data_IF_621827794999
#
_entry.id   IF_621827794999
#
_cell.length_a   1.000
_cell.length_b   1.000
_cell.length_c   1.000
_cell.angle_alpha   90.00
_cell.angle_beta   90.00
_cell.angle_gamma   90.00
#
_symmetry.space_group_name_H-M   'P 1'
#
loop_
_entity.id
_entity.type
_entity.pdbx_description
1 polymer ?
#
# COMPACT_ATOMS: atom_id res chain seq x y z
N UNK A 1 18.33 11.21 3.95
CA UNK A 1 18.95 10.62 3.87
C UNK A 1 20.53 11.29 2.90
N UNK A 2 21.51 11.16 3.55
CA UNK A 2 22.81 11.21 2.08
C UNK A 2 23.33 9.86 1.76
N UNK A 3 23.32 9.68 0.27
CA UNK A 3 23.69 8.83 -0.17
C UNK A 3 24.92 8.88 -1.44
N UNK A 4 25.83 7.98 -1.60
CA UNK A 4 26.68 8.41 -2.36
C UNK A 4 26.51 7.58 -3.97
N UNK A 5 27.24 7.80 -4.67
CA UNK A 5 26.50 7.35 -5.93
C UNK A 5 26.75 5.82 -6.37
N UNK A 6 26.88 5.25 -5.19
CA UNK A 6 26.62 3.64 -4.98
C UNK A 6 25.67 3.79 -4.45
N UNK A 7 24.46 4.29 -3.87
CA UNK A 7 23.24 4.22 -2.91
C UNK A 7 23.06 3.78 -1.89
N UNK A 8 24.93 4.02 -1.78
CA UNK A 8 25.27 3.65 0.28
C UNK A 8 24.97 4.59 0.84
N UNK A 9 24.11 4.17 1.90
CA UNK A 9 23.97 5.17 3.04
C UNK A 9 25.33 5.82 3.48
N UNK A 10 25.33 7.12 3.86
CA UNK A 10 26.38 8.26 4.75
C UNK A 10 25.80 8.76 5.80
N UNK A 11 25.08 9.61 5.44
CA UNK A 11 24.42 9.74 6.70
C UNK A 11 22.61 9.90 6.61
N UNK A 12 22.24 9.91 8.15
CA UNK A 12 20.66 9.75 7.97
C UNK A 12 20.17 10.58 9.24
N UNK A 13 19.07 11.24 8.76
CA UNK A 13 18.06 11.59 9.90
C UNK A 13 16.70 11.66 9.39
N UNK A 14 16.37 11.26 10.50
CA UNK A 14 14.85 11.15 10.95
C UNK A 14 13.78 11.98 11.85
N UNK A 15 12.87 12.21 10.82
CA UNK A 15 12.26 13.40 11.49
C UNK A 15 11.07 12.97 12.59
N UNK A 16 10.96 13.82 13.74
CA UNK A 16 10.27 14.13 14.78
C UNK A 16 9.10 14.45 14.19
N UNK A 17 8.08 14.10 14.69
CA UNK A 17 6.87 14.44 13.94
C UNK A 17 6.13 15.97 15.39
N UNK A 18 7.03 15.77 16.01
CA UNK A 18 6.58 16.64 16.90
C UNK A 18 7.73 17.96 16.93
N UNK A 19 8.15 17.89 16.36
CA UNK A 19 9.17 19.35 15.56
C UNK A 19 8.94 20.26 14.74
N UNK A 20 7.95 19.66 13.89
CA UNK A 20 7.02 20.58 12.85
C UNK A 20 6.52 21.34 13.69
N UNK A 21 7.02 22.78 13.22
CA UNK A 21 6.92 24.13 13.11
C UNK A 21 4.89 24.86 11.94
N UNK A 22 4.17 24.65 12.44
CA UNK A 22 3.03 25.43 11.65
C UNK A 22 3.72 26.85 11.27
N UNK A 23 3.63 27.08 10.07
CA UNK A 23 4.38 28.57 9.69
C UNK A 23 3.10 29.06 9.33
N UNK A 24 2.02 28.59 8.29
CA UNK A 24 0.89 29.31 8.06
C UNK A 24 0.06 28.66 7.70
N UNK A 25 -1.38 28.75 7.61
CA UNK A 25 -1.92 27.76 6.81
C UNK A 25 -3.34 28.67 6.51
N UNK A 26 -3.56 28.79 5.42
CA UNK A 26 -4.64 29.40 4.58
C UNK A 26 -5.71 28.81 3.42
N UNK A 27 -6.62 29.24 3.32
CA UNK A 27 -7.55 29.07 2.19
C UNK A 27 -7.93 29.82 1.50
N UNK A 28 -7.62 29.19 -0.74
CA UNK A 28 -7.93 30.35 -1.40
C UNK A 28 -9.62 30.12 -1.84
N UNK A 29 -10.25 31.49 -1.92
CA UNK A 29 -11.53 30.86 -1.86
C UNK A 29 -12.13 31.09 -3.35
N UNK A 30 -11.16 31.28 -3.91
CA UNK A 30 -11.26 31.78 -5.64
C UNK A 30 -10.89 30.64 -6.43
N UNK A 31 -9.89 29.77 -6.04
CA UNK A 31 -9.08 28.41 -6.27
C UNK A 31 -9.61 27.07 -5.90
N UNK A 32 -10.30 27.49 -4.37
CA UNK A 32 -10.96 26.06 -3.34
C UNK A 32 -9.23 25.32 -3.22
N UNK A 33 -8.15 26.34 -2.87
CA UNK A 33 -6.79 25.11 -2.48
C UNK A 33 -6.63 25.71 -1.53
N UNK A 34 -7.28 24.82 -0.38
CA UNK A 34 -6.47 25.10 0.98
C UNK A 34 -4.54 24.48 1.09
N UNK A 35 -4.07 25.75 1.48
CA UNK A 35 -2.47 25.57 1.85
C UNK A 35 -1.77 25.48 3.31
N UNK A 36 -1.18 24.26 3.21
CA UNK A 36 -0.76 24.78 4.77
C UNK A 36 0.62 24.82 4.98
N UNK A 37 1.66 25.78 5.40
CA UNK A 37 3.14 25.16 5.66
C UNK A 37 3.41 24.48 7.02
N UNK A 38 4.38 24.03 6.77
CA UNK A 38 5.19 23.50 8.01
C UNK A 38 6.73 23.62 8.15
N UNK A 39 7.88 23.85 8.64
CA UNK A 39 9.08 24.29 8.80
C UNK A 39 9.64 23.02 10.03
N UNK A 40 11.09 22.03 9.36
CA UNK A 40 11.36 21.91 10.53
C UNK A 40 13.13 21.86 10.23
N UNK A 41 13.81 22.16 11.26
CA UNK A 41 15.46 22.64 11.50
C UNK A 41 15.82 21.71 11.94
N UNK A 42 16.70 20.70 11.01
CA UNK A 42 17.78 19.95 11.19
C UNK A 42 19.27 20.92 11.76
N UNK A 43 19.22 21.04 13.51
CA UNK A 43 20.51 21.88 13.77
C UNK A 43 21.68 21.62 13.62
N UNK A 44 21.92 19.90 13.69
CA UNK A 44 23.05 19.20 13.72
C UNK A 44 24.09 19.60 12.06
N UNK A 45 22.98 20.24 10.83
CA UNK A 45 23.19 20.42 9.03
C UNK A 45 22.96 21.59 9.18
N UNK A 46 22.69 22.67 9.80
CA UNK A 46 22.30 23.90 9.80
C UNK A 46 21.06 24.01 8.88
N UNK A 47 20.25 22.77 8.65
CA UNK A 47 19.17 22.34 7.43
C UNK A 47 17.68 22.99 8.15
N UNK A 48 17.09 23.60 6.82
CA UNK A 48 16.04 23.88 7.35
C UNK A 48 14.81 23.38 6.06
N UNK A 49 13.78 22.38 6.32
CA UNK A 49 12.83 22.09 5.42
C UNK A 49 11.47 22.90 5.37
N UNK A 50 11.21 23.60 4.56
CA UNK A 50 9.58 24.24 4.43
C UNK A 50 9.16 22.57 3.67
N UNK A 51 7.94 22.52 4.22
CA UNK A 51 6.98 21.64 3.47
C UNK A 51 5.93 22.48 3.42
N UNK A 52 5.03 22.88 2.34
CA UNK A 52 4.15 23.57 1.40
C UNK A 52 3.19 22.10 1.01
N UNK A 53 1.70 22.17 1.83
CA UNK A 53 0.76 21.04 1.59
C UNK A 53 0.15 21.60 1.38
N UNK A 54 -0.22 21.61 -0.52
CA UNK A 54 -1.49 22.17 -0.71
C UNK A 54 -2.77 21.17 -1.68
N UNK A 55 -3.62 21.04 -0.97
CA UNK A 55 -5.49 20.88 -1.07
C UNK A 55 -6.09 21.15 -2.43
N UNK A 56 -6.16 20.72 -3.74
CA UNK A 56 -7.24 21.13 -4.66
C UNK A 56 -8.34 20.38 -4.55
N UNK A 57 -9.26 21.21 -4.10
CA UNK A 57 -10.84 20.43 -3.94
C UNK A 57 -11.26 20.76 -5.73
N UNK A 58 -10.93 21.81 -6.70
CA UNK A 58 -11.58 21.61 -8.30
C UNK A 58 -9.99 21.38 -9.08
N UNK A 59 -10.44 21.12 -10.01
CA UNK A 59 -9.54 21.41 -11.46
C UNK A 59 -8.45 22.63 -11.34
N UNK A 60 -7.42 22.31 -10.91
CA UNK A 60 -6.54 23.53 -11.27
C UNK A 60 -4.89 23.78 -11.96
N UNK A 61 -5.05 24.40 -13.05
CA UNK A 61 -3.48 24.68 -13.69
C UNK A 61 -2.48 25.49 -12.56
N UNK A 62 -1.25 24.86 -12.02
CA UNK A 62 -0.59 25.44 -11.64
C UNK A 62 1.36 25.63 -12.37
N UNK A 63 1.97 26.29 -12.02
CA UNK A 63 3.74 26.41 -12.66
C UNK A 63 4.44 25.54 -11.55
N UNK A 64 5.09 24.97 -11.65
CA UNK A 64 6.60 24.63 -10.95
C UNK A 64 7.30 25.00 -11.99
N UNK A 65 8.53 25.83 -11.61
CA UNK A 65 9.77 25.81 -12.34
C UNK A 65 8.80 26.79 -13.81
N UNK A 66 9.65 25.79 -14.90
CA UNK A 66 9.28 26.47 -15.92
C UNK A 66 8.13 25.44 -16.78
N UNK A 67 7.13 24.98 -15.71
CA UNK A 67 6.52 23.71 -16.29
C UNK A 67 5.03 23.93 -15.68
N UNK A 68 4.36 24.26 -16.35
CA UNK A 68 2.71 23.72 -16.41
C UNK A 68 2.24 22.32 -15.65
N UNK A 69 1.43 22.41 -14.56
CA UNK A 69 1.44 21.35 -14.50
C UNK A 69 -0.41 21.73 -13.85
N UNK A 70 -0.61 20.71 -14.09
CA UNK A 70 -2.44 19.86 -14.21
C UNK A 70 -2.86 19.36 -12.86
N UNK A 71 -3.27 19.56 -12.00
CA UNK A 71 -4.32 19.28 -10.79
C UNK A 71 -5.24 18.97 -10.86
N UNK A 72 -5.79 17.48 -10.88
CA UNK A 72 -7.32 16.76 -10.40
C UNK A 72 -7.38 17.37 -9.31
N UNK A 73 -9.22 17.41 -9.19
CA UNK A 73 -9.81 17.18 -8.24
C UNK A 73 -9.23 16.24 -6.80
N UNK A 74 -9.37 16.47 -5.47
CA UNK A 74 -8.78 15.59 -4.41
C UNK A 74 -6.96 15.40 -4.76
N UNK A 75 -6.42 16.18 -5.37
CA UNK A 75 -4.71 16.12 -5.48
C UNK A 75 -4.47 16.74 -4.34
N UNK A 76 -3.51 15.98 -3.41
CA UNK A 76 -2.92 16.82 -2.35
C UNK A 76 -1.40 16.95 -2.74
N UNK A 77 -0.92 18.10 -3.04
CA UNK A 77 0.60 18.12 -3.74
C UNK A 77 1.74 18.75 -2.57
N UNK A 78 2.66 18.17 -2.31
CA UNK A 78 3.94 18.74 -1.43
C UNK A 78 4.83 19.44 -2.52
N UNK A 79 5.62 20.93 -1.69
CA UNK A 79 6.36 21.15 -2.04
C UNK A 79 7.44 21.41 -0.90
N UNK A 80 8.34 20.72 -1.19
CA UNK A 80 9.71 20.69 -0.13
C UNK A 80 10.60 21.36 -0.83
N UNK A 81 11.07 22.61 0.34
CA UNK A 81 11.82 23.72 0.29
C UNK A 81 13.04 23.24 1.36
N UNK A 82 14.40 22.67 0.81
CA UNK A 82 15.10 22.51 1.23
C UNK A 82 16.73 23.97 1.14
N UNK A 83 17.05 23.98 2.57
CA UNK A 83 18.53 24.91 2.25
C UNK A 83 19.23 23.66 2.33
N UNK A 84 20.36 24.81 2.40
CA UNK A 84 21.87 24.29 1.78
C UNK A 84 21.89 23.01 2.92
N UNK A 85 22.28 21.99 2.80
CA UNK A 85 22.85 20.46 3.45
C UNK A 85 24.30 20.18 2.95
N UNK A 86 25.21 20.09 4.35
CA UNK A 86 26.59 19.92 4.13
C UNK A 86 26.74 19.04 3.96
N UNK A 87 26.48 18.28 2.64
CA UNK A 87 27.25 17.33 1.98
C UNK A 87 28.48 16.96 2.08
N UNK A 88 28.57 15.21 2.28
CA UNK A 88 30.39 15.15 2.98
C UNK A 88 31.03 14.93 1.68
N UNK A 89 30.38 14.87 0.44
CA UNK A 89 30.98 15.19 -0.74
C UNK A 89 30.05 14.92 -1.80
N UNK A 90 30.76 16.00 -3.24
CA UNK A 90 29.91 16.66 -3.98
C UNK A 90 28.99 15.75 -5.06
N UNK A 91 29.61 14.73 -5.17
CA UNK A 91 28.85 13.18 -5.87
C UNK A 91 28.15 12.70 -5.10
N UNK A 92 27.64 13.18 -4.15
CA UNK A 92 26.55 12.59 -3.14
C UNK A 92 25.37 13.41 -3.49
N UNK A 93 24.09 12.46 -3.26
CA UNK A 93 22.75 12.85 -3.57
C UNK A 93 22.24 12.85 -1.77
N UNK A 94 21.32 13.77 -1.93
CA UNK A 94 20.56 14.19 -0.84
C UNK A 94 18.89 13.38 -1.27
N UNK A 95 18.33 12.02 0.01
CA UNK A 95 17.34 11.84 -0.46
C UNK A 95 16.67 11.98 0.81
N UNK A 96 14.92 12.88 0.46
CA UNK A 96 13.49 13.16 0.83
C UNK A 96 13.33 11.49 0.65
N UNK A 97 13.20 11.00 2.10
CA UNK A 97 11.93 9.66 2.34
C UNK A 97 10.63 9.95 2.48
N UNK A 98 9.78 9.54 1.57
CA UNK A 98 8.03 9.52 1.81
C UNK A 98 7.75 8.34 2.12
N UNK A 99 6.70 7.98 2.85
CA UNK A 99 5.79 6.80 2.79
C UNK A 99 4.52 7.38 2.69
N UNK A 100 4.26 6.85 1.62
CA UNK A 100 2.53 6.49 1.05
C UNK A 100 1.63 5.01 1.46
N UNK A 101 1.12 5.33 2.47
CA UNK A 101 0.43 4.10 3.02
C UNK A 101 -0.90 4.21 2.66
N UNK A 102 -1.82 3.37 2.53
CA UNK A 102 -3.12 3.20 2.78
C UNK A 102 -3.75 1.75 3.39
N UNK A 103 -4.67 2.41 4.18
CA UNK A 103 -5.32 1.02 4.86
C UNK A 103 -6.61 1.05 5.00
N UNK A 104 -7.39 0.25 4.80
CA UNK A 104 -9.01 -0.04 4.93
C UNK A 104 -9.02 -1.07 6.37
N UNK A 105 -10.32 -0.15 6.96
CA UNK A 105 -11.28 -0.74 8.09
C UNK A 105 -11.81 -2.12 8.00
N UNK A 106 -11.85 -2.53 7.00
CA UNK A 106 -12.80 -3.94 6.16
C UNK A 106 -11.56 -5.01 6.79
N UNK A 107 -12.73 -6.27 6.94
CA UNK A 107 -11.82 -7.49 7.45
C UNK A 107 -11.33 -8.41 6.20
N UNK A 108 -12.34 -7.96 5.19
CA UNK A 108 -12.29 -9.03 4.19
C UNK A 108 -11.75 -7.81 2.76
N UNK A 109 -10.91 -7.92 3.02
CA UNK A 109 -10.35 -6.90 1.48
C UNK A 109 -8.96 -7.38 0.50
N UNK A 110 -8.55 -6.99 -0.61
CA UNK A 110 -7.72 -6.95 -1.46
C UNK A 110 -6.75 -5.88 -1.84
N UNK A 111 -5.63 -5.93 -1.40
CA UNK A 111 -4.62 -5.05 -1.77
C UNK A 111 -3.42 -5.00 -3.24
N UNK A 112 -3.62 -3.93 -3.58
CA UNK A 112 -3.03 -4.09 -5.05
C UNK A 112 -1.54 -2.78 -5.09
N UNK A 113 -0.43 -2.74 -5.22
CA UNK A 113 0.47 -1.99 -5.55
C UNK A 113 1.44 -1.64 -6.37
N UNK A 114 2.18 -1.04 -7.41
CA UNK A 114 2.14 -0.98 -8.31
C UNK A 114 3.43 0.18 -8.31
N UNK A 115 5.04 0.61 -9.02
CA UNK A 115 5.68 1.51 -8.95
C UNK A 115 5.97 1.28 -10.67
N UNK A 116 5.07 2.64 -11.73
CA UNK A 116 5.89 2.53 -13.27
C UNK A 116 6.23 3.64 -13.14
N UNK A 117 7.60 3.48 -14.29
CA UNK A 117 8.04 4.65 -14.53
C UNK A 117 7.33 4.91 -16.05
N UNK A 118 6.93 6.07 -15.92
CA UNK A 118 6.75 6.89 -17.34
C UNK A 118 7.99 7.73 -18.45
N UNK A 119 7.38 7.47 -19.76
CA UNK A 119 8.94 7.88 -20.85
C UNK A 119 8.73 9.24 -20.69
N UNK A 120 7.24 9.53 -19.99
CA UNK A 120 7.61 11.51 -20.04
C UNK A 120 7.78 11.74 -18.60
N UNK A 121 9.04 11.79 -18.25
CA UNK A 121 9.75 12.55 -17.10
C UNK A 121 8.87 12.33 -15.88
N UNK A 122 8.07 11.07 -15.63
CA UNK A 122 7.67 10.92 -13.89
C UNK A 122 7.53 9.93 -13.63
N UNK A 123 7.41 9.31 -12.58
CA UNK A 123 7.52 7.65 -11.84
C UNK A 123 6.23 7.95 -11.11
N UNK A 124 5.52 7.10 -11.21
CA UNK A 124 4.03 6.76 -10.62
C UNK A 124 4.13 5.13 -9.48
N UNK A 125 3.18 5.81 -8.15
CA UNK A 125 2.89 4.84 -7.27
C UNK A 125 1.79 4.60 -7.36
N UNK A 126 0.63 3.41 -7.35
CA UNK A 126 -0.21 3.32 -6.84
C UNK A 126 -0.62 2.10 -5.95
N UNK A 127 -0.81 2.66 -5.13
CA UNK A 127 -1.76 1.57 -3.91
C UNK A 127 -2.78 1.34 -3.99
N UNK A 128 -3.46 0.67 -3.91
CA UNK A 128 -4.97 0.54 -3.81
C UNK A 128 -5.30 -0.51 -2.84
N UNK A 129 -6.63 -0.49 -2.28
CA UNK A 129 -7.51 -1.47 -1.63
C UNK A 129 -8.66 -1.13 -1.89
N UNK A 130 -9.06 -2.26 -2.30
CA UNK A 130 -10.67 -2.78 -2.90
C UNK A 130 -10.33 -1.84 -4.49
N UNK A 131 -11.54 -0.86 -4.30
CA UNK A 131 -12.01 0.38 -5.21
C UNK A 131 -11.64 1.33 -5.04
N UNK A 132 -10.80 1.93 -4.35
CA UNK A 132 -9.52 3.22 -3.53
C UNK A 132 -8.36 3.06 -3.75
N UNK A 133 -7.91 3.94 -4.56
CA UNK A 133 -6.47 4.33 -4.85
C UNK A 133 -5.56 5.27 -4.34
N UNK A 134 -4.42 5.29 -3.22
CA UNK A 134 -3.50 6.30 -3.35
C UNK A 134 -2.60 6.43 -4.30
N UNK A 135 -2.51 7.49 -5.23
CA UNK A 135 -2.29 7.44 -6.61
C UNK A 135 -1.28 8.49 -6.57
N UNK A 136 -0.08 8.24 -6.41
CA UNK A 136 1.13 9.34 -6.16
C UNK A 136 2.43 9.33 -7.43
N UNK A 137 2.15 11.13 -8.05
CA UNK A 137 3.29 11.14 -9.29
C UNK A 137 4.20 12.03 -8.77
N UNK A 138 5.63 11.65 -9.30
CA UNK A 138 7.11 12.28 -8.49
C UNK A 138 7.68 12.85 -10.07
N UNK A 139 7.53 13.69 -10.04
CA UNK A 139 8.32 14.49 -11.14
C UNK A 139 10.01 14.30 -11.32
N UNK A 140 10.49 14.23 -12.51
CA UNK A 140 12.30 13.74 -12.74
C UNK A 140 12.58 15.09 -12.83
N UNK A 141 12.21 16.32 -11.83
CA UNK A 141 12.63 17.39 -12.04
C UNK A 141 12.46 18.35 -10.57
N UNK A 142 13.07 19.10 -10.42
CA UNK A 142 13.41 20.01 -9.48
C UNK A 142 14.33 21.31 -9.57
N UNK A 143 14.08 22.42 -9.05
CA UNK A 143 14.66 23.80 -8.95
C UNK A 143 15.61 23.64 -7.39
N UNK A 144 17.35 23.27 -8.20
CA UNK A 144 18.43 23.34 -7.75
C UNK A 144 19.19 24.24 -7.99
N UNK A 145 19.24 24.78 -6.83
CA UNK A 145 20.16 26.69 -7.13
C UNK A 145 19.35 27.51 -8.18
N UNK A 146 18.00 27.43 -8.12
CA UNK A 146 17.72 28.31 -8.66
C UNK A 146 17.32 28.55 -10.24
N UNK A 147 18.16 27.15 -10.70
CA UNK A 147 18.17 25.74 -12.56
C UNK A 147 17.12 25.27 -11.87
N UNK A 148 16.64 24.77 -13.05
CA UNK A 148 15.70 23.25 -13.40
C UNK A 148 16.20 22.41 -13.48
N UNK A 149 16.55 21.46 -12.90
CA UNK A 149 18.04 20.23 -12.72
C UNK A 149 17.10 18.95 -12.68
N UNK A 150 17.25 17.87 -13.45
CA UNK A 150 16.83 16.76 -13.38
C UNK A 150 16.83 15.81 -11.82
N UNK A 151 16.28 15.27 -11.88
CA UNK A 151 16.42 14.74 -10.21
C UNK A 151 15.52 13.28 -10.04
N UNK A 152 15.87 11.96 -9.48
CA UNK A 152 15.27 10.94 -9.92
C UNK A 152 14.44 10.39 -8.19
N UNK A 153 13.51 9.11 -8.64
CA UNK A 153 12.80 8.90 -7.54
C UNK A 153 13.34 6.89 -7.73
N UNK A 154 13.51 6.81 -6.01
CA UNK A 154 13.90 5.23 -5.58
C UNK A 154 12.90 5.09 -5.37
N UNK A 155 12.68 3.35 -4.78
CA UNK A 155 11.64 2.97 -4.30
C UNK A 155 12.42 1.82 -3.20
N UNK A 156 11.97 2.43 -1.93
CA UNK A 156 13.70 2.39 -0.62
C UNK A 156 12.27 0.88 -0.14
N UNK A 157 11.58 0.37 -0.82
CA UNK A 157 10.49 -0.56 0.25
C UNK A 157 11.76 -1.70 0.59
N UNK A 158 12.74 -2.14 0.21
CA UNK A 158 13.66 -3.23 0.74
C UNK A 158 14.36 -2.70 1.48
N UNK A 159 14.81 -1.63 1.78
CA UNK A 159 15.23 -0.68 3.24
C UNK A 159 14.15 -0.79 4.20
N UNK A 160 13.02 0.04 3.92
CA UNK A 160 12.22 0.34 4.99
C UNK A 160 11.25 -0.68 5.53
N UNK A 161 10.91 -1.64 4.58
CA UNK A 161 9.59 -2.35 4.60
C UNK A 161 9.70 -3.69 5.47
N UNK A 162 10.80 -4.05 5.32
CA UNK A 162 11.03 -5.28 6.41
C UNK A 162 10.13 -6.85 5.55
N UNK A 163 9.72 -7.39 6.38
CA UNK A 163 8.53 -8.70 5.69
C UNK A 163 7.16 -8.27 4.95
N UNK A 164 6.62 -6.68 5.67
CA UNK A 164 5.13 -7.24 5.95
C UNK A 164 4.74 -5.59 5.57
N UNK A 165 5.62 -5.24 4.54
CA UNK A 165 4.93 -3.80 3.87
C UNK A 165 3.30 -3.83 2.99
N UNK A 166 2.96 -4.88 2.37
CA UNK A 166 2.25 -5.73 2.00
C UNK A 166 0.83 -5.95 2.24
N UNK A 167 -0.44 -6.02 3.10
CA UNK A 167 -1.25 -7.00 3.43
C UNK A 167 -2.52 -6.54 3.01
N UNK A 168 -3.61 -7.32 2.46
CA UNK A 168 -4.55 -7.40 2.04
C UNK A 168 -5.41 -6.25 2.39
N UNK A 169 -5.60 -6.03 4.07
CA UNK A 169 -6.19 -4.76 4.05
C UNK A 169 -5.27 -3.06 4.80
N UNK A 170 -4.20 -3.61 4.14
CA UNK A 170 -3.23 -2.51 4.25
C UNK A 170 -1.85 -2.45 3.49
N UNK A 171 -1.34 -1.71 2.92
CA UNK A 171 0.08 -1.37 1.70
C UNK A 171 0.39 -0.18 2.05
N UNK A 172 1.83 0.01 2.05
CA UNK A 172 2.69 0.89 2.11
C UNK A 172 3.79 0.99 1.12
N UNK A 173 4.71 1.84 0.82
CA UNK A 173 5.45 1.71 0.26
C UNK A 173 6.56 3.18 0.54
N UNK A 174 7.84 3.26 0.71
CA UNK A 174 8.74 3.87 0.17
C UNK A 174 9.30 4.97 -0.54
N UNK A 175 9.34 5.77 -0.95
CA UNK A 175 9.88 6.53 -2.20
C UNK A 175 10.78 7.84 -1.73
N UNK A 176 12.37 7.55 -2.62
CA UNK A 176 13.68 8.73 -1.94
C UNK A 176 13.39 9.61 -3.27
N UNK A 177 13.46 10.45 -3.05
CA UNK A 177 13.05 11.89 -3.86
C UNK A 177 15.16 12.12 -3.57
N UNK A 178 15.30 11.95 -4.45
CA UNK A 178 17.30 11.65 -5.05
C UNK A 178 17.05 13.20 -5.72
N UNK A 179 18.39 13.93 -4.17
CA UNK A 179 18.85 15.36 -5.02
C UNK A 179 19.93 15.63 -5.36
N UNK A 180 20.30 15.75 -6.35
CA UNK A 180 21.65 16.12 -6.82
C UNK A 180 22.84 16.73 -5.75
N UNK A 181 23.58 16.98 -5.50
CA UNK A 181 24.42 18.10 -5.08
C UNK A 181 24.26 19.39 -4.94
N UNK A 182 23.87 20.55 -4.03
CA UNK A 182 23.71 21.69 -4.14
C UNK A 182 24.25 22.30 -2.91
N UNK A 183 23.99 23.92 -3.24
CA UNK A 183 24.69 24.30 -2.45
C UNK A 183 23.98 25.53 -1.52
N UNK A 184 22.38 26.35 -1.99
CA UNK A 184 22.08 26.97 -1.07
C UNK A 184 20.32 26.48 -1.00
N UNK A 185 20.03 25.83 -2.45
CA UNK A 185 18.41 24.84 -2.06
C UNK A 185 17.90 24.56 -3.05
N UNK A 186 17.44 22.99 -2.72
CA UNK A 186 16.60 22.17 -3.35
C UNK A 186 14.72 22.68 -3.31
N UNK A 187 14.03 22.34 -4.37
CA UNK A 187 12.87 22.53 -4.06
C UNK A 187 12.00 21.54 -4.99
N UNK A 188 11.74 20.30 -4.50
CA UNK A 188 11.23 19.21 -4.98
C UNK A 188 9.31 19.53 -5.03
N UNK A 189 8.97 19.05 -6.10
CA UNK A 189 7.25 18.73 -6.13
C UNK A 189 6.22 17.78 -6.25
N UNK A 190 6.36 16.50 -5.18
CA UNK A 190 5.37 15.55 -5.56
C UNK A 190 4.11 15.41 -5.39
N UNK A 191 2.82 14.94 -6.24
CA UNK A 191 1.82 15.04 -5.47
C UNK A 191 1.07 13.65 -5.64
N UNK A 192 0.02 14.10 -5.02
CA UNK A 192 -0.72 12.36 -4.65
C UNK A 192 -2.16 12.51 -4.37
N UNK A 193 -3.05 11.72 -5.23
CA UNK A 193 -4.46 12.03 -5.51
C UNK A 193 -4.66 10.30 -4.89
N UNK A 194 -6.54 10.57 -4.10
CA UNK A 194 -7.15 9.75 -3.53
C UNK A 194 -8.22 9.28 -4.82
N UNK A 195 -8.26 8.07 -5.71
CA UNK A 195 -9.38 8.21 -6.71
C UNK A 195 -10.11 6.58 -6.37
N UNK A 196 -10.77 6.68 -6.65
CA UNK A 196 -12.56 5.91 -6.77
C UNK A 196 -12.14 5.45 -8.47
N UNK A 197 -12.01 3.57 -8.02
CA UNK A 197 -11.32 2.81 -9.46
C UNK A 197 -12.48 1.92 -10.34
N UNK A 198 -12.59 1.70 -11.43
CA UNK A 198 -13.55 1.22 -11.04
C UNK A 198 -13.45 -0.65 -11.61
N UNK A 199 -12.10 -0.58 -11.72
CA UNK A 199 -11.53 -2.06 -11.94
C UNK A 199 -11.08 -2.29 -10.17
N UNK A 200 -11.40 -3.41 -9.29
CA UNK A 200 -11.29 -3.74 -7.54
C UNK A 200 -9.53 -3.82 -7.55
N UNK A 201 -8.99 -3.52 -6.44
CA UNK A 201 -7.66 -4.64 -6.49
C UNK A 201 -7.75 -5.98 -6.91
N UNK A 202 -8.96 -6.71 -6.36
CA UNK A 202 -8.87 -8.10 -6.47
C UNK A 202 -8.45 -8.40 -8.03
N UNK A 203 -9.54 -7.34 -9.25
CA UNK A 203 -9.13 -7.34 -10.59
C UNK A 203 -8.08 -7.79 -11.20
N UNK A 204 -6.54 -7.16 -10.49
CA UNK A 204 -5.27 -7.17 -10.78
C UNK A 204 -4.24 -8.48 -10.48
N UNK A 205 -3.58 -8.70 -11.28
CA UNK A 205 -2.59 -10.40 -11.62
C UNK A 205 -1.89 -10.18 -10.27
N UNK A 206 -1.51 -9.35 -9.19
CA UNK A 206 -0.65 -9.34 -8.48
C UNK A 206 -1.21 -8.98 -6.88
N UNK A 207 -2.12 -9.17 -6.93
CA UNK A 207 -3.36 -8.84 -5.48
C UNK A 207 -2.74 -9.74 -4.43
N UNK A 208 -3.06 -8.84 -2.77
CA UNK A 208 -2.74 -9.63 -2.24
C UNK A 208 -4.23 -9.50 -1.31
N UNK A 209 -5.23 -10.20 -1.21
CA UNK A 209 -6.31 -10.74 -0.80
C UNK A 209 -6.59 -11.68 0.47
N UNK A 210 -7.22 -11.28 0.98
CA UNK A 210 -7.73 -11.74 2.34
C UNK A 210 -8.44 -13.43 1.83
N UNK A 211 -7.10 -14.08 2.46
CA UNK A 211 -7.74 -15.76 2.53
C UNK A 211 -9.43 -16.11 3.11
N UNK A 212 -10.49 -16.01 2.29
CA UNK A 212 -11.44 -16.41 2.57
C UNK A 212 -11.19 -18.07 2.53
N UNK A 213 -11.39 -18.32 3.78
CA UNK A 213 -11.73 -19.49 4.52
C UNK A 213 -12.68 -20.29 3.71
N UNK A 214 -12.48 -21.26 2.46
CA UNK A 214 -13.21 -21.56 1.86
C UNK A 214 -14.78 -22.54 2.42
N UNK A 215 -15.74 -21.39 2.92
CA UNK A 215 -16.63 -22.31 3.08
C UNK A 215 -16.89 -23.21 2.43
N UNK A 216 -17.51 -24.46 2.78
CA UNK A 216 -18.51 -26.09 1.70
C UNK A 216 -19.15 -25.29 1.04
N UNK A 217 -19.46 -25.10 -0.32
CA UNK A 217 -20.48 -24.37 -0.95
C UNK A 217 -21.79 -25.43 -0.43
N UNK A 218 -22.77 -24.80 -0.83
CA UNK A 218 -24.37 -25.05 -0.32
C UNK A 218 -24.60 -26.23 -0.96
N UNK A 219 -24.16 -26.80 -1.71
CA UNK A 219 -23.77 -28.20 -3.03
C UNK A 219 -23.41 -29.27 -2.60
N UNK A 220 -21.70 -28.61 -2.08
CA UNK A 220 -20.64 -30.14 -0.88
C UNK A 220 -21.28 -30.21 -0.03
N UNK A 221 -22.05 -28.99 0.99
CA UNK A 221 -22.65 -29.15 2.16
C UNK A 221 -23.83 -30.47 2.12
N UNK A 222 -24.58 -30.21 1.50
CA UNK A 222 -26.06 -31.09 0.93
C UNK A 222 -25.57 -32.03 0.41
N UNK A 223 -24.24 -32.80 -0.42
CA UNK A 223 -23.57 -33.84 -0.68
C UNK A 223 -23.39 -34.52 0.54
N UNK A 224 -23.01 -33.48 1.22
CA UNK A 224 -22.13 -34.30 2.32
C UNK A 224 -23.39 -34.94 3.29
N UNK A 225 -24.23 -33.90 4.01
CA UNK A 225 -25.61 -34.41 4.23
C UNK A 225 -26.35 -35.91 3.97
N UNK A 226 -26.72 -35.60 2.41
CA UNK A 226 -27.13 -36.78 1.54
C UNK A 226 -26.59 -38.12 1.79
N UNK A 227 -25.23 -37.60 1.65
CA UNK A 227 -24.27 -39.18 1.70
C UNK A 227 -24.08 -39.52 3.34
N UNK A 228 -23.84 -38.83 4.06
CA UNK A 228 -23.97 -39.60 5.43
C UNK A 228 -25.54 -40.02 6.22
N UNK A 229 -26.47 -39.72 5.28
CA UNK A 229 -27.73 -40.49 5.75
C UNK A 229 -27.51 -41.58 5.20
N UNK A 230 -27.37 -41.71 3.40
CA UNK A 230 -27.67 -42.73 2.89
C UNK A 230 -26.48 -44.09 3.25
N UNK A 231 -25.29 -43.31 4.00
CA UNK A 231 -24.50 -44.40 4.38
C UNK A 231 -24.68 -44.82 6.18
N UNK A 232 -25.28 -43.89 7.10
CA UNK A 232 -25.89 -44.86 8.18
C UNK A 232 -27.15 -46.18 7.93
N UNK A 233 -27.85 -45.36 6.72
CA UNK A 233 -29.09 -46.70 6.73
C UNK A 233 -28.56 -47.52 6.17
N UNK A 234 -27.23 -47.50 5.28
CA UNK A 234 -26.59 -49.23 4.85
C UNK A 234 -25.56 -49.54 6.10
N UNK A 235 -25.33 -49.04 6.99
CA UNK A 235 -24.55 -49.74 8.25
C UNK A 235 -26.16 -50.41 8.98
N UNK A 236 -26.96 -49.66 9.57
CA UNK A 236 -28.31 -49.41 10.05
C UNK A 236 -28.47 -51.15 9.48
N UNK A 237 -29.00 -51.43 8.22
CA UNK A 237 -29.34 -52.37 7.37
C UNK A 237 -28.90 -53.70 7.28
N UNK A 238 -27.22 -53.46 6.96
CA UNK A 238 -26.31 -54.43 7.79
C UNK A 238 -25.70 -54.95 8.84
N UNK A 239 -25.86 -54.18 9.88
CA UNK A 239 -26.18 -54.39 11.12
C UNK A 239 -27.61 -55.61 11.93
N UNK A 240 -28.69 -54.74 10.99
CA UNK A 240 -29.88 -55.56 11.17
C UNK A 240 -29.90 -56.98 10.66
N UNK A 241 -29.32 -56.98 9.57
CA UNK A 241 -29.52 -58.33 9.11
C UNK A 241 -27.90 -59.61 9.55
N UNK A 242 -27.18 -59.52 9.89
CA UNK A 242 -26.18 -59.95 10.97
C UNK A 242 -26.73 -60.14 12.03
N UNK A 243 -27.89 -59.64 12.88
CA UNK A 243 -28.27 -59.75 14.16
C UNK A 243 -29.44 -60.79 13.44
N UNK A 244 -30.33 -60.91 12.88
CA UNK A 244 -31.37 -61.65 12.82
C UNK A 244 -31.07 -63.01 12.51
N UNK A 245 -30.00 -62.63 11.57
CA UNK A 245 -29.55 -64.28 10.97
C UNK A 245 -28.98 -65.06 12.12
N UNK A 246 -28.12 -64.19 13.03
CA UNK A 246 -27.88 -64.72 14.29
C UNK A 246 -29.25 -65.52 15.37
N UNK A 247 -30.22 -64.87 15.47
CA UNK A 247 -30.81 -65.16 16.03
C UNK A 247 -31.46 -66.74 15.72
N UNK A 248 -31.98 -66.61 14.34
CA UNK A 248 -32.47 -68.19 13.98
C UNK A 248 -31.86 -69.42 13.81
N UNK A 249 -29.98 -69.03 13.79
CA UNK A 249 -29.00 -70.08 13.96
C UNK A 249 -29.10 -70.29 15.47
N UNK A 250 -29.45 -69.53 16.42
CA UNK A 250 -29.28 -70.05 17.94
C UNK A 250 -30.78 -70.74 18.18
N UNK A 251 -31.84 -70.72 17.17
CA UNK A 251 -33.33 -71.11 17.36
C UNK A 251 -33.32 -72.41 16.67
N UNK A 252 -32.58 -72.46 15.76
CA UNK A 252 -32.19 -73.96 15.18
C UNK A 252 -31.82 -74.65 15.60
N UNK A 253 -30.50 -74.34 16.59
CA UNK A 253 -30.01 -75.09 17.15
C UNK A 253 -30.51 -75.74 18.57
N UNK A 254 -31.35 -74.91 19.27
CA UNK A 254 -32.50 -75.12 20.29
C UNK A 254 -33.30 -76.30 19.93
N UNK A 255 -33.84 -76.30 19.06
CA UNK A 255 -34.93 -77.13 18.06
C UNK A 255 -34.61 -78.88 18.30
N UNK A 256 -33.12 -78.24 17.66
CA UNK A 256 -32.24 -79.63 17.25
C UNK A 256 -31.72 -80.60 18.65
N UNK A 257 -31.55 -79.61 19.63
CA UNK A 257 -31.82 -80.03 21.38
C UNK A 257 -32.89 -80.72 21.81
N UNK A 258 -33.92 -80.56 21.50
CA UNK A 258 -35.10 -80.58 21.79
C UNK A 258 -35.78 -81.95 21.01
N UNK A 259 -35.52 -82.13 19.69
CA UNK A 259 -35.96 -83.12 18.94
C UNK A 259 -34.90 -84.44 18.80
N UNK A 260 -33.69 -84.67 19.90
CA UNK A 260 -33.22 -85.46 20.77
C UNK A 260 -33.85 -86.25 21.76
#
# INVERSE_FOLDING_TARGET
>A
REVDNTDSLINNYVFNSDKWILVKEGSSSNEQVTTVQYKYVIDTYNTTIVSTVQVFEKETNITFGNQQLYMNPSTIKFTFNITSYPFSKSTNSLQIVMNAALQSTEKVACSYKEFVDDQNNSQYLKIQIEDRSLFGRFIKFGMIDGREQVVSNSLLDNIYGGKELSKSTSDQSYIGLNIPYYTKYALLDPDFSVLVEQNTARDQANSICTNESKKLTNAQLAGIIVGGVVFLFIIGAVAIYFFTKKSDSTFALKLRKIAK
#
